data_IF_710128318761
#
_entry.id   IF_710128318761
#
_cell.length_a   1.000
_cell.length_b   1.000
_cell.length_c   1.000
_cell.angle_alpha   90.00
_cell.angle_beta   90.00
_cell.angle_gamma   90.00
#
_symmetry.space_group_name_H-M   'P 1'
#
loop_
_entity.id
_entity.type
_entity.pdbx_description
1 polymer ?
#
# COMPACT_ATOMS: atom_id res chain seq x y z
N UNK A 1 -5.24 -23.36 2.94
CA UNK A 1 -5.34 -22.19 3.95
C UNK A 1 -6.62 -21.93 3.13
N UNK A 2 -7.78 -21.20 3.90
CA UNK A 2 -9.23 -20.87 3.44
C UNK A 2 -9.04 -19.82 2.72
N UNK A 3 -10.11 -19.28 1.97
CA UNK A 3 -10.43 -18.13 1.54
C UNK A 3 -11.63 -17.67 2.55
N UNK A 4 -11.90 -16.56 3.42
CA UNK A 4 -12.91 -16.15 3.88
C UNK A 4 -13.73 -15.54 3.86
N UNK A 5 -15.31 -15.80 2.99
CA UNK A 5 -16.17 -15.68 2.46
C UNK A 5 -16.69 -13.97 3.19
N UNK A 6 -16.21 -13.71 4.46
CA UNK A 6 -16.87 -12.27 5.08
C UNK A 6 -15.96 -11.64 4.90
N UNK A 7 -14.64 -11.67 4.56
CA UNK A 7 -13.45 -10.88 4.30
C UNK A 7 -13.72 -9.68 2.89
N UNK A 8 -13.75 -8.86 2.83
CA UNK A 8 -13.66 -7.88 1.92
C UNK A 8 -12.31 -8.23 1.35
N UNK A 9 -11.44 -8.05 1.44
CA UNK A 9 -9.94 -8.37 0.79
C UNK A 9 -10.22 -9.54 0.42
N UNK A 10 -10.57 -11.11 0.73
CA UNK A 10 -10.93 -11.87 0.17
C UNK A 10 -11.39 -12.13 -0.92
N UNK A 11 -12.82 -11.12 -0.83
CA UNK A 11 -13.26 -11.18 -2.03
C UNK A 11 -13.09 -10.45 -3.08
N UNK A 12 -11.67 -8.98 -2.89
CA UNK A 12 -11.42 -8.89 -4.07
C UNK A 12 -10.07 -9.40 -4.67
N UNK A 13 -9.63 -10.39 -4.07
CA UNK A 13 -8.57 -11.44 -4.42
C UNK A 13 -9.12 -12.64 -5.92
N UNK A 14 -10.29 -12.32 -5.81
CA UNK A 14 -11.62 -13.63 -6.83
C UNK A 14 -11.40 -12.68 -7.82
N UNK A 15 -11.19 -11.08 -8.22
CA UNK A 15 -12.00 -10.59 -9.27
C UNK A 15 -10.65 -10.53 -10.13
N UNK A 16 -10.99 -10.35 -11.58
CA UNK A 16 -9.70 -9.92 -12.57
C UNK A 16 -8.64 -9.08 -12.85
N UNK A 17 -7.97 -8.65 -13.49
CA UNK A 17 -7.17 -7.44 -13.28
C UNK A 17 -8.26 -6.33 -14.42
N UNK A 18 -8.30 -5.65 -13.82
CA UNK A 18 -9.29 -4.21 -14.41
C UNK A 18 -10.10 -4.26 -14.04
N UNK A 19 -11.16 -4.87 -12.69
CA UNK A 19 -11.64 -5.12 -12.07
C UNK A 19 -12.06 -4.52 -11.03
N UNK A 20 -13.41 -3.87 -10.41
CA UNK A 20 -13.39 -2.78 -9.38
C UNK A 20 -14.47 -3.62 -8.34
N UNK A 21 -13.46 -3.98 -6.81
CA UNK A 21 -14.43 -4.28 -5.94
C UNK A 21 -15.53 -3.46 -5.42
N UNK A 22 -16.22 -3.81 -4.55
CA UNK A 22 -17.46 -2.88 -3.84
C UNK A 22 -17.01 -1.42 -2.94
N UNK A 23 -15.79 -1.66 -2.85
CA UNK A 23 -14.99 -0.22 -2.35
C UNK A 23 -14.71 0.41 -3.23
N UNK A 24 -14.71 0.08 -4.36
CA UNK A 24 -13.87 0.86 -6.21
C UNK A 24 -12.61 0.63 -6.10
N UNK A 25 -11.74 -0.33 -5.11
CA UNK A 25 -10.60 -0.40 -5.76
C UNK A 25 -10.57 -1.39 -6.78
N UNK A 26 -9.47 -1.35 -8.23
CA UNK A 26 -9.28 -2.07 -8.78
C UNK A 26 -8.22 -2.97 -8.98
N UNK A 27 -8.33 -4.34 -9.64
CA UNK A 27 -7.15 -5.08 -9.30
C UNK A 27 -6.03 -4.40 -10.75
N UNK A 28 -5.24 -4.55 -10.42
CA UNK A 28 -3.83 -3.69 -11.32
C UNK A 28 -3.06 -4.96 -12.13
N UNK A 29 -2.60 -6.20 -11.31
CA UNK A 29 -1.88 -7.00 -11.54
C UNK A 29 -1.91 -7.91 -10.54
N UNK A 30 -1.82 -9.22 -11.34
CA UNK A 30 -1.84 -10.97 -10.59
C UNK A 30 -0.56 -11.25 -10.93
N UNK A 31 0.24 -12.04 -9.38
CA UNK A 31 1.28 -13.11 -10.03
C UNK A 31 1.21 -14.22 -9.14
N UNK A 32 1.19 -15.47 -9.90
CA UNK A 32 1.25 -16.40 -9.51
C UNK A 32 0.23 -17.51 -10.56
N UNK A 33 0.87 -18.74 -10.84
CA UNK A 33 -0.33 -19.79 -12.09
C UNK A 33 -1.47 -20.27 -10.82
N UNK A 34 -1.07 -20.42 -9.91
CA UNK A 34 -2.32 -21.35 -8.72
C UNK A 34 -2.92 -20.23 -7.72
N UNK A 35 -4.14 -20.41 -7.39
CA UNK A 35 -4.32 -20.02 -5.78
C UNK A 35 -3.80 -19.79 -4.69
N UNK A 36 -2.98 -21.46 -4.36
CA UNK A 36 -2.33 -21.02 -3.64
C UNK A 36 -0.51 -20.50 -3.40
N UNK A 37 -0.53 -20.22 -4.36
CA UNK A 37 0.92 -19.20 -4.85
C UNK A 37 0.18 -17.67 -5.19
N UNK A 38 -0.82 -17.58 -5.55
CA UNK A 38 -1.07 -16.19 -5.97
C UNK A 38 -0.71 -14.96 -5.04
N UNK A 39 -0.32 -13.99 -6.01
CA UNK A 39 -0.50 -12.46 -4.96
C UNK A 39 -1.52 -11.52 -5.91
N UNK A 40 -1.90 -10.41 -5.68
CA UNK A 40 -2.64 -9.56 -6.25
C UNK A 40 -2.09 -8.21 -6.02
N UNK A 41 -2.15 -7.29 -6.38
CA UNK A 41 -1.92 -5.72 -5.90
C UNK A 41 -3.31 -4.84 -6.79
N UNK A 42 -4.17 -3.81 -6.30
CA UNK A 42 -4.77 -3.75 -5.94
C UNK A 42 -4.51 -1.57 -5.78
N UNK A 43 -5.33 -1.06 -6.70
CA UNK A 43 -5.55 0.46 -6.72
C UNK A 43 -6.59 0.78 -5.60
N UNK A 44 -6.14 1.64 -4.62
CA UNK A 44 -7.29 2.31 -3.48
C UNK A 44 -8.12 3.41 -4.64
N UNK A 45 -8.85 3.91 -4.26
CA UNK A 45 -10.07 4.65 -4.89
C UNK A 45 -9.34 5.97 -4.14
N UNK A 46 -8.90 5.95 -2.93
CA UNK A 46 -8.82 6.76 -1.17
C UNK A 46 -7.02 6.38 -1.52
N UNK A 47 -6.92 7.68 -1.37
CA UNK A 47 -5.58 8.10 -0.57
C UNK A 47 -5.42 8.85 0.57
N UNK A 48 -4.42 8.54 1.57
CA UNK A 48 -4.46 9.33 2.69
C UNK A 48 -3.01 10.63 2.49
N UNK A 49 -2.42 10.39 1.21
CA UNK A 49 -1.65 11.77 0.94
C UNK A 49 -2.50 12.68 -0.05
N UNK A 50 -1.65 13.46 -1.18
CA UNK A 50 -2.00 14.50 -1.74
C UNK A 50 -3.21 13.50 -2.23
N UNK A 51 -4.75 13.72 -2.65
CA UNK A 51 -5.14 13.41 -3.90
C UNK A 51 -5.52 14.05 -4.93
N UNK A 52 -4.62 14.73 -5.37
CA UNK A 52 -4.38 15.27 -6.92
C UNK A 52 -3.12 14.45 -7.54
N UNK A 53 -2.39 13.69 -6.93
CA UNK A 53 -0.72 13.69 -6.89
C UNK A 53 -0.59 12.21 -6.40
N UNK A 54 -1.35 11.89 -5.44
CA UNK A 54 -0.91 10.67 -4.78
C UNK A 54 -1.73 9.17 -4.93
N UNK A 55 -1.40 7.93 -4.68
CA UNK A 55 -2.41 6.90 -4.87
C UNK A 55 -1.79 5.95 -3.40
N UNK A 56 -2.31 4.98 -3.55
CA UNK A 56 -2.30 3.46 -2.43
C UNK A 56 -2.38 2.22 -3.08
N UNK A 57 -1.54 1.76 -3.35
CA UNK A 57 -1.74 0.47 -3.76
C UNK A 57 -1.48 -0.87 -2.90
N UNK A 58 -2.43 -1.25 -3.17
CA UNK A 58 -2.44 -3.19 -1.49
C UNK A 58 -1.89 -4.16 -2.66
N UNK A 59 -1.04 -4.87 -1.60
CA UNK A 59 -0.93 -6.02 -2.32
C UNK A 59 -1.42 -7.13 -1.15
N UNK A 60 -1.82 -8.24 -1.20
CA UNK A 60 -2.60 -9.25 -0.82
C UNK A 60 -2.25 -10.59 -1.37
N UNK A 61 -1.78 -11.67 -0.64
CA UNK A 61 -1.84 -13.02 -1.24
C UNK A 61 -3.64 -13.25 -1.73
N UNK A 62 -3.45 -14.78 -1.76
CA UNK A 62 -5.36 -14.61 -2.30
C UNK A 62 -5.76 -15.11 -1.72
N UNK A 63 -5.05 -16.42 -0.47
CA UNK A 63 -5.66 -16.75 0.45
C UNK A 63 -5.85 -15.56 1.94
N UNK A 64 -6.63 -15.95 2.92
CA UNK A 64 -6.81 -15.50 3.95
C UNK A 64 -5.18 -15.49 5.03
N UNK A 65 -4.05 -14.75 5.36
CA UNK A 65 -3.41 -15.11 5.96
C UNK A 65 -3.29 -14.18 6.73
N UNK A 66 -3.23 -14.74 8.27
CA UNK A 66 -3.41 -13.25 9.47
C UNK A 66 -1.91 -13.30 9.98
N UNK A 67 -0.48 -13.93 9.52
CA UNK A 67 0.57 -13.47 10.16
C UNK A 67 1.74 -13.76 8.88
N UNK A 68 2.42 -12.96 8.29
CA UNK A 68 3.59 -12.99 7.62
C UNK A 68 4.23 -14.22 7.05
N UNK A 69 4.72 -14.96 8.78
CA UNK A 69 5.40 -16.43 8.66
C UNK A 69 4.49 -17.13 8.16
N UNK A 70 3.68 -17.21 7.61
CA UNK A 70 2.67 -18.20 7.00
C UNK A 70 3.07 -17.93 5.49
N UNK A 71 3.26 -16.79 4.93
CA UNK A 71 4.11 -16.85 3.54
C UNK A 71 4.91 -17.84 3.58
N UNK A 72 5.78 -18.27 4.30
CA UNK A 72 6.85 -19.13 4.08
C UNK A 72 6.74 -20.82 4.45
N UNK A 73 5.38 -21.35 4.48
CA UNK A 73 4.58 -22.33 4.14
C UNK A 73 4.63 -22.54 2.55
N UNK A 74 4.90 -22.13 1.61
CA UNK A 74 4.95 -21.79 0.45
C UNK A 74 5.75 -21.11 -0.35
N UNK A 75 7.29 -21.59 -0.73
CA UNK A 75 8.42 -20.76 -1.89
C UNK A 75 8.15 -19.93 -2.92
N UNK A 76 6.71 -20.61 -3.59
CA UNK A 76 6.57 -20.04 -4.76
C UNK A 76 5.64 -18.72 -4.59
N UNK A 77 4.97 -18.71 -3.35
CA UNK A 77 4.28 -17.60 -2.37
C UNK A 77 5.28 -16.27 -2.19
N UNK A 78 6.02 -17.11 -1.49
CA UNK A 78 6.78 -16.36 -0.96
C UNK A 78 7.74 -15.38 -2.25
N UNK A 79 8.22 -15.84 -3.21
CA UNK A 79 8.97 -15.72 -4.52
C UNK A 79 7.93 -14.89 -4.83
N UNK A 80 6.31 -14.75 -5.69
CA UNK A 80 5.74 -14.28 -5.80
C UNK A 80 5.19 -12.29 -5.27
N UNK A 81 5.65 -12.52 -4.05
CA UNK A 81 5.48 -11.92 -3.30
C UNK A 81 6.50 -11.25 -3.55
N UNK A 82 7.74 -11.38 -3.42
CA UNK A 82 9.00 -10.29 -3.59
C UNK A 82 8.83 -9.87 -5.67
N UNK A 83 8.91 -10.70 -5.90
CA UNK A 83 7.99 -9.96 -7.77
C UNK A 83 7.14 -9.02 -7.94
N UNK A 84 6.13 -9.57 -6.93
CA UNK A 84 4.88 -8.31 -7.26
C UNK A 84 5.47 -6.97 -6.70
N UNK A 85 5.77 -6.90 -5.63
CA UNK A 85 6.47 -5.90 -5.03
C UNK A 85 7.40 -5.19 -5.17
N UNK A 86 8.17 -6.02 -5.84
CA UNK A 86 9.20 -5.03 -7.15
C UNK A 86 8.65 -4.53 -7.84
N UNK A 87 8.05 -5.03 -9.09
CA UNK A 87 7.06 -4.63 -9.68
C UNK A 87 6.29 -3.40 -9.86
N UNK A 88 5.74 -3.75 -8.78
CA UNK A 88 4.99 -2.22 -8.51
C UNK A 88 5.47 -1.36 -7.54
N UNK A 89 6.22 -1.60 -7.13
CA UNK A 89 7.72 0.11 -6.81
C UNK A 89 7.96 0.24 -7.94
N UNK A 90 8.47 -0.78 -8.98
CA UNK A 90 8.90 -0.03 -9.95
C UNK A 90 7.91 0.72 -10.97
N UNK A 91 6.52 0.53 -10.94
CA UNK A 91 5.77 0.84 -12.07
C UNK A 91 5.09 1.91 -11.30
N UNK A 92 4.85 2.39 -9.91
CA UNK A 92 4.78 3.17 -9.20
C UNK A 92 6.13 4.26 -9.16
N UNK A 93 7.02 4.04 -9.09
CA UNK A 93 8.24 4.71 -9.34
C UNK A 93 8.23 5.48 -11.19
N UNK A 94 7.77 5.09 -11.84
CA UNK A 94 7.40 5.71 -13.07
C UNK A 94 6.43 6.36 -12.94
N UNK A 95 5.36 6.06 -12.58
CA UNK A 95 4.03 7.10 -12.73
C UNK A 95 4.82 8.24 -11.77
N UNK A 96 5.94 8.29 -10.40
CA UNK A 96 6.00 9.29 -10.27
C UNK A 96 7.08 10.19 -11.12
N UNK A 97 7.59 9.77 -11.83
CA UNK A 97 9.18 10.53 -12.82
C UNK A 97 7.95 10.80 -14.11
N UNK A 98 6.73 10.66 -14.50
CA UNK A 98 6.02 10.96 -15.45
C UNK A 98 5.10 12.26 -14.93
N UNK A 99 4.60 12.08 -13.93
CA UNK A 99 4.21 13.41 -13.09
C UNK A 99 4.81 14.52 -13.04
N UNK A 100 6.20 14.07 -12.46
CA UNK A 100 7.19 15.49 -12.18
C UNK A 100 8.35 15.21 -12.60
N UNK A 101 8.57 16.54 -13.23
CA UNK A 101 10.40 16.35 -13.67
C UNK A 101 11.50 16.31 -13.00
N UNK A 102 10.54 17.38 -11.93
CA UNK A 102 11.96 17.91 -10.99
C UNK A 102 12.46 16.28 -9.72
N UNK A 103 10.99 15.07 -9.95
CA UNK A 103 11.98 13.50 -9.13
C UNK A 103 12.43 12.87 -10.20
N UNK A 104 13.83 12.60 -9.48
CA UNK A 104 14.73 11.69 -10.37
C UNK A 104 15.45 10.95 -9.41
N UNK A 105 15.87 9.40 -10.01
CA UNK A 105 17.04 8.93 -8.77
C UNK A 105 17.83 8.09 -10.02
N UNK A 106 18.89 8.65 -9.73
CA UNK A 106 19.63 9.25 -8.30
C UNK A 106 19.52 10.69 -8.44
N UNK A 107 18.94 11.44 -7.56
CA UNK A 107 18.27 12.72 -6.89
C UNK A 107 19.00 13.44 -6.02
N UNK A 108 19.95 14.91 -7.14
CA UNK A 108 20.78 16.10 -5.61
C UNK A 108 20.28 15.98 -4.15
N UNK A 109 19.06 16.39 -4.44
CA UNK A 109 18.31 16.33 -2.80
C UNK A 109 17.45 15.51 -2.42
N UNK A 110 17.20 15.27 -1.17
CA UNK A 110 15.96 14.37 -0.37
C UNK A 110 14.53 14.85 -1.05
N UNK A 111 14.47 16.06 -1.55
CA UNK A 111 13.17 16.68 -1.47
C UNK A 111 12.30 16.66 -3.08
N UNK A 112 13.74 16.09 -3.79
CA UNK A 112 13.79 15.33 -5.72
C UNK A 112 14.07 14.36 -5.82
N UNK A 113 13.77 13.46 -4.76
CA UNK A 113 14.36 12.08 -4.95
C UNK A 113 12.47 11.45 -5.13
N UNK A 114 12.49 10.18 -5.65
CA UNK A 114 11.56 9.93 -5.83
C UNK A 114 11.35 8.54 -4.77
N UNK A 115 10.87 9.01 -3.48
CA UNK A 115 10.39 7.96 -2.45
C UNK A 115 9.03 7.16 -2.20
N UNK A 116 9.35 5.99 -2.49
CA UNK A 116 7.79 5.01 -2.22
C UNK A 116 8.49 4.24 -0.79
N UNK A 117 6.91 4.38 -0.09
CA UNK A 117 6.62 3.90 1.29
C UNK A 117 6.08 2.20 1.22
N UNK A 118 6.37 1.69 2.37
CA UNK A 118 5.30 0.42 2.41
C UNK A 118 5.00 0.51 3.79
N UNK A 119 3.80 -0.32 3.86
CA UNK A 119 3.29 -0.76 5.23
C UNK A 119 2.18 -1.99 5.45
N UNK A 120 3.25 -2.93 6.08
CA UNK A 120 2.36 -3.89 6.08
C UNK A 120 1.29 -3.98 7.49
N UNK A 121 0.40 -4.23 7.27
CA UNK A 121 -0.66 -5.42 8.21
C UNK A 121 -0.89 -6.46 8.35
N UNK A 122 -1.21 -7.22 9.35
CA UNK A 122 -1.85 -9.07 9.27
C UNK A 122 -2.78 -9.18 10.52
N UNK A 123 -2.65 -8.32 11.52
CA UNK A 123 -3.39 -8.58 12.79
C UNK A 123 -3.42 -7.10 13.68
N UNK A 124 -4.78 -7.33 13.68
CA UNK A 124 -5.36 -6.24 14.94
C UNK A 124 -5.08 -7.15 16.22
N UNK A 125 -4.75 -6.38 17.19
CA UNK A 125 -4.41 -6.42 18.79
C UNK A 125 -5.86 -7.54 19.47
N UNK A 126 -6.88 -6.79 18.98
CA UNK A 126 -8.06 -7.15 19.59
C UNK A 126 -8.72 -8.67 19.28
N UNK A 127 -8.69 -8.68 17.45
CA UNK A 127 -9.63 -9.84 17.00
C UNK A 127 -8.24 -10.51 16.15
N UNK A 128 -6.80 -10.96 15.68
CA UNK A 128 -6.12 -11.20 15.03
C UNK A 128 -6.89 -11.90 13.27
N UNK A 129 -7.79 -11.11 12.88
CA UNK A 129 -8.36 -11.69 12.11
C UNK A 129 -8.12 -10.93 10.37
N UNK A 130 -7.29 -9.72 10.19
CA UNK A 130 -6.80 -8.89 9.46
C UNK A 130 -6.24 -9.68 8.35
N UNK A 131 -7.03 -9.73 7.13
CA UNK A 131 -6.13 -10.86 5.70
C UNK A 131 -4.69 -9.76 5.64
N UNK A 132 -3.81 -10.51 5.88
CA UNK A 132 -2.57 -10.02 5.41
C UNK A 132 -2.22 -9.08 4.07
N UNK A 133 -2.08 -7.77 4.09
CA UNK A 133 -2.12 -6.73 2.87
C UNK A 133 -0.73 -5.93 3.50
N UNK A 134 -0.15 -5.14 2.22
CA UNK A 134 0.98 -4.81 1.82
C UNK A 134 0.88 -2.92 1.16
N UNK A 135 0.67 -2.39 2.24
CA UNK A 135 0.21 -0.83 1.39
C UNK A 135 1.77 -0.94 0.96
N UNK A 136 1.89 -0.18 -0.45
CA UNK A 136 2.71 1.08 -1.64
C UNK A 136 2.16 1.93 -1.47
N UNK A 137 2.73 3.22 -1.48
CA UNK A 137 2.26 4.13 -1.90
C UNK A 137 3.40 5.50 -1.93
N UNK A 138 3.08 6.62 -2.82
CA UNK A 138 4.56 7.82 -2.78
C UNK A 138 4.64 8.10 -1.36
N UNK A 139 5.73 8.61 -1.32
CA UNK A 139 5.96 9.32 0.11
C UNK A 139 6.62 10.53 -0.11
N UNK A 140 5.93 11.81 -0.82
CA UNK A 140 5.73 12.71 -1.14
C UNK A 140 5.20 13.82 0.14
N UNK A 141 6.24 13.93 0.94
CA UNK A 141 5.93 15.36 2.01
C UNK A 141 4.85 14.57 3.06
N UNK A 142 4.47 15.75 4.35
CA UNK A 142 3.86 15.42 5.47
C UNK A 142 2.85 14.24 5.86
N UNK A 143 2.41 12.91 5.57
CA UNK A 143 1.67 12.25 5.55
C UNK A 143 1.42 12.01 6.96
N UNK A 144 0.25 12.41 7.35
CA UNK A 144 0.36 12.79 8.96
C UNK A 144 0.31 11.54 10.05
N UNK A 145 0.66 10.38 9.08
CA UNK A 145 1.34 9.29 10.10
C UNK A 145 2.87 9.46 10.53
N UNK A 146 2.97 8.40 11.93
CA UNK A 146 4.62 8.61 11.96
C UNK A 146 5.89 8.28 10.76
N UNK A 147 6.31 8.86 11.07
CA UNK A 147 7.32 8.74 9.97
C UNK A 147 8.01 7.51 9.75
N UNK A 148 8.23 6.57 9.13
CA UNK A 148 8.79 5.06 9.24
C UNK A 148 9.53 4.10 10.14
N UNK A 149 10.18 5.64 10.86
CA UNK A 149 11.18 4.85 11.68
C UNK A 149 10.84 5.73 13.18
N UNK A 150 10.59 5.23 14.23
CA UNK A 150 10.52 5.41 15.39
C UNK A 150 11.74 6.48 15.98
N UNK A 151 12.69 6.12 15.12
CA UNK A 151 13.98 7.36 15.51
C UNK A 151 13.48 8.33 15.41
N UNK A 152 12.48 9.14 14.81
CA UNK A 152 12.04 10.11 14.38
C UNK A 152 11.14 10.82 15.51
N UNK A 153 10.46 10.12 16.17
CA UNK A 153 9.46 10.52 16.97
C UNK A 153 10.37 10.56 18.53
N UNK A 154 11.69 10.56 18.67
CA UNK A 154 12.08 11.16 19.76
C UNK A 154 12.56 12.89 19.21
N UNK A 155 12.30 12.87 17.89
CA UNK A 155 12.19 14.58 17.36
C UNK A 155 10.98 15.59 17.18
N UNK A 156 9.66 14.70 17.46
CA UNK A 156 8.63 15.35 17.48
C UNK A 156 8.38 15.97 19.06
N UNK A 157 7.69 17.05 19.31
CA UNK A 157 7.35 17.67 20.42
C UNK A 157 6.63 16.51 21.59
N UNK A 158 7.01 16.40 22.59
CA UNK A 158 6.49 15.56 23.61
C UNK A 158 5.28 16.40 24.81
N UNK A 159 4.36 16.29 24.40
CA UNK A 159 2.88 16.59 24.68
C UNK A 159 3.04 15.90 26.58
N UNK A 160 3.01 16.60 27.29
CA UNK A 160 2.43 16.03 28.87
C UNK A 160 0.72 16.36 29.15
N UNK A 161 0.27 15.42 29.21
CA UNK A 161 -1.14 15.49 29.37
C UNK A 161 -0.73 16.18 31.40
N UNK A 162 -2.05 17.12 31.57
CA UNK A 162 -2.02 18.10 32.38
C UNK A 162 -2.63 17.45 33.37
N UNK A 163 -3.41 16.38 33.31
CA UNK A 163 -4.22 15.52 34.24
C UNK A 163 -3.99 14.38 34.74
N UNK A 164 -3.15 13.54 33.76
CA UNK A 164 -2.71 12.51 34.07
C UNK A 164 -1.15 12.29 34.10
N UNK A 165 -0.59 13.31 33.76
CA UNK A 165 1.00 13.57 33.08
C UNK A 165 1.58 12.68 32.09
N UNK A 166 0.61 12.02 31.47
CA UNK A 166 1.25 11.11 30.64
C UNK A 166 1.60 11.75 29.52
N UNK A 167 2.95 11.21 28.57
CA UNK A 167 3.66 11.63 27.67
C UNK A 167 3.10 11.09 26.75
N UNK A 168 2.98 11.69 25.15
CA UNK A 168 2.58 11.42 24.06
C UNK A 168 2.72 12.34 23.22
N UNK A 169 3.26 11.74 21.74
CA UNK A 169 3.17 12.70 20.96
C UNK A 169 1.96 12.98 20.15
N UNK A 170 1.39 14.25 19.35
CA UNK A 170 0.43 14.56 18.93
C UNK A 170 0.24 14.66 17.61
N UNK A 171 -0.57 14.11 16.75
CA UNK A 171 -0.50 13.63 15.23
C UNK A 171 -1.54 14.10 14.76
N UNK A 172 -1.24 14.70 13.21
CA UNK A 172 -2.37 15.00 12.49
C UNK A 172 -3.04 13.54 12.40
N UNK A 173 -4.28 13.78 11.86
CA UNK A 173 -5.58 12.61 11.63
C UNK A 173 -5.17 12.37 10.14
N UNK A 174 -4.88 11.15 10.05
CA UNK A 174 -4.84 10.54 8.96
C UNK A 174 -6.64 9.99 8.12
N UNK A 175 -6.63 11.61 7.53
CA UNK A 175 -7.83 11.23 6.72
C UNK A 175 -7.96 10.71 4.82
N UNK A 176 -8.55 9.82 4.66
CA UNK A 176 -8.48 9.04 3.55
C UNK A 176 -9.58 9.64 2.72
N UNK A 177 -8.48 10.58 1.46
CA UNK A 177 -9.73 11.22 0.51
C UNK A 177 -9.66 10.38 -1.10
N UNK A 178 -10.65 10.43 -1.36
CA UNK A 178 -11.26 9.88 -2.68
C UNK A 178 -9.92 10.46 -3.77
N UNK A 179 -9.57 10.11 -4.57
CA UNK A 179 -9.01 10.62 -5.93
C UNK A 179 -9.79 10.75 -6.90
N UNK A 180 -9.37 11.65 -7.88
CA UNK A 180 -10.41 12.10 -9.10
C UNK A 180 -10.81 11.22 -9.51
N UNK A 181 -11.84 11.10 -10.56
CA UNK A 181 -12.42 9.92 -11.39
C UNK A 181 -11.34 9.88 -12.61
N UNK A 182 -10.70 11.05 -12.86
CA UNK A 182 -10.01 11.35 -14.36
C UNK A 182 -8.73 10.64 -14.07
N UNK A 183 -7.85 11.04 -12.78
CA UNK A 183 -6.60 10.76 -12.08
C UNK A 183 -7.08 9.25 -11.59
N UNK A 184 -7.66 8.74 -11.23
CA UNK A 184 -7.91 6.92 -10.70
C UNK A 184 -8.09 6.40 -11.95
N UNK A 185 -8.47 6.80 -12.98
CA UNK A 185 -9.04 6.23 -14.53
C UNK A 185 -7.23 6.11 -15.02
N UNK A 186 -6.73 7.27 -15.01
CA UNK A 186 -5.36 7.35 -15.60
C UNK A 186 -4.23 6.48 -15.10
N UNK A 187 -4.07 6.76 -13.66
CA UNK A 187 -3.08 5.54 -12.71
C UNK A 187 -3.86 4.28 -13.05
N UNK A 188 -5.33 3.71 -13.11
CA UNK A 188 -5.90 2.17 -13.43
C UNK A 188 -5.05 2.12 -14.77
N UNK A 189 -4.81 2.96 -15.85
CA UNK A 189 -4.87 2.03 -16.73
C UNK A 189 -3.23 2.36 -17.05
N UNK A 190 -2.26 3.04 -16.73
CA UNK A 190 -0.85 3.02 -16.67
C UNK A 190 -0.58 2.13 -15.80
N UNK A 191 -0.56 2.21 -14.64
CA UNK A 191 -0.16 1.04 -13.59
C UNK A 191 -0.87 -0.49 -14.28
N UNK A 192 -1.75 -0.68 -15.32
CA UNK A 192 -1.99 -1.84 -16.16
C UNK A 192 -1.15 -2.03 -16.85
N UNK A 193 -0.91 -0.97 -17.36
CA UNK A 193 0.29 -1.28 -18.43
C UNK A 193 1.49 -1.59 -18.29
N UNK A 194 1.87 -0.67 -17.18
CA UNK A 194 3.20 -0.83 -16.63
C UNK A 194 3.83 -2.48 -15.83
N UNK A 195 2.84 -2.99 -15.03
CA UNK A 195 2.60 -4.30 -14.86
C UNK A 195 2.76 -5.48 -15.60
N UNK A 196 2.22 -5.50 -16.60
CA UNK A 196 1.94 -6.32 -17.96
C UNK A 196 3.35 -5.88 -18.80
N UNK A 197 4.13 -5.35 -18.86
CA UNK A 197 5.06 -5.75 -19.61
C UNK A 197 6.19 -6.73 -18.62
#
# INVERSE_FOLDING_TARGET
>A
MEHDEKCNLCQETSLDVGESSSYGAVVICKVGSETDNMWLATLSPKTGGDPENDCTIQLMPHHHYTNFTEVNTNSELAKNYGLLFAKVSNALFQVMKDQDSEFTDPSPTRESSISIASYGKWTTWNEKKEHLHIKIFPFRNNIGQPYTVDSSFGRKEVHTDTETNEKFVKMDVVEKTMIKSELFTTLKDTLILLLNE
#
